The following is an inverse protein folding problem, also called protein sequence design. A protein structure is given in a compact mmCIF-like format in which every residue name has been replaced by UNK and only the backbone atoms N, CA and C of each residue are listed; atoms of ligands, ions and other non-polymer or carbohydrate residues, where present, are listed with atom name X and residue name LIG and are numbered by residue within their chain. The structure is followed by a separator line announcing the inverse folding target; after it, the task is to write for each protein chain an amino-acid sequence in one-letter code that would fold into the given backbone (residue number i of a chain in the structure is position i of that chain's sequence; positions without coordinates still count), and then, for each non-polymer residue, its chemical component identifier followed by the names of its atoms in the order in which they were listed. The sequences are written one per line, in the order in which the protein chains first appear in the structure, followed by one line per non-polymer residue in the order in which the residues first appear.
data_IF_659897584467
#
_entry.id   IF_659897584467
#
_cell.length_a   1.000
_cell.length_b   1.000
_cell.length_c   1.000
_cell.angle_alpha   90.00
_cell.angle_beta   90.00
_cell.angle_gamma   90.00
#
_symmetry.space_group_name_H-M   'P 1'
#
loop_
_entity.id
_entity.type
_entity.pdbx_description
1 polymer ?
#
# COMPACT_ATOMS: atom_id res chain seq x y z
N UNK A 1 -22.80 6.45 19.14
CA UNK A 1 -22.88 5.08 18.17
C UNK A 1 -21.82 4.72 18.14
N UNK A 2 -20.83 3.75 19.15
CA UNK A 2 -19.91 3.44 18.43
C UNK A 2 -19.71 2.18 17.12
N UNK A 3 -19.12 2.40 15.77
CA UNK A 3 -19.07 1.84 15.05
C UNK A 3 -19.74 0.13 14.59
N UNK A 4 -19.66 -0.36 16.00
CA UNK A 4 -20.25 -2.05 15.52
C UNK A 4 -19.05 -2.96 15.69
N UNK A 5 -17.57 -2.19 15.69
CA UNK A 5 -16.55 -2.87 15.12
C UNK A 5 -15.75 -3.41 16.69
N UNK A 6 -15.04 -4.61 16.58
CA UNK A 6 -14.15 -5.40 17.62
C UNK A 6 -13.20 -4.21 17.63
N UNK A 7 -12.25 -4.02 19.07
CA UNK A 7 -11.49 -3.42 19.38
C UNK A 7 -10.60 -3.38 18.42
N UNK A 8 -10.44 -2.39 17.50
CA UNK A 8 -9.26 -2.02 16.60
C UNK A 8 -8.26 -1.43 17.34
N UNK A 9 -6.87 -2.11 17.00
CA UNK A 9 -5.98 -1.54 17.51
C UNK A 9 -5.13 0.17 16.93
N UNK A 10 -4.70 1.01 17.60
CA UNK A 10 -4.13 2.46 16.31
C UNK A 10 -3.73 1.42 14.97
N UNK A 11 -3.01 0.47 15.19
CA UNK A 11 -2.36 -0.34 14.32
C UNK A 11 -2.80 -0.66 12.83
N UNK A 12 -4.31 -1.18 13.16
CA UNK A 12 -5.23 -1.51 12.42
C UNK A 12 -5.52 0.00 11.44
N UNK A 13 -5.69 1.09 11.86
CA UNK A 13 -5.70 2.18 11.64
C UNK A 13 -4.46 2.40 10.05
N UNK A 14 -3.24 2.33 10.74
CA UNK A 14 -2.25 2.65 10.38
C UNK A 14 -2.01 1.28 8.80
N UNK A 15 -2.91 0.31 9.01
CA UNK A 15 -2.87 -0.63 8.11
C UNK A 15 -4.04 -0.29 7.06
N UNK A 16 -4.59 0.12 7.65
CA UNK A 16 -5.89 0.20 6.74
C UNK A 16 -5.45 1.85 5.68
N UNK A 17 -5.19 2.51 6.15
CA UNK A 17 -4.60 3.87 5.29
C UNK A 17 -3.13 3.47 4.38
N UNK A 18 -2.19 2.61 4.56
CA UNK A 18 -1.32 1.67 3.76
C UNK A 18 -2.16 1.30 2.55
N UNK A 19 -3.17 0.33 2.99
CA UNK A 19 -4.33 -0.42 1.59
C UNK A 19 -4.64 0.50 0.81
N UNK A 20 -5.92 1.67 1.41
CA UNK A 20 -6.34 2.65 0.47
C UNK A 20 -5.66 3.36 -0.23
N UNK A 21 -4.04 3.72 0.45
CA UNK A 21 -2.81 4.68 -0.33
C UNK A 21 -2.98 3.96 -1.51
N UNK A 22 -2.38 2.10 -1.27
CA UNK A 22 -2.15 1.70 -2.15
C UNK A 22 -2.71 1.18 -3.44
N UNK A 23 -4.38 1.00 -2.92
CA UNK A 23 -5.20 0.74 -4.05
C UNK A 23 -5.45 2.03 -4.48
N UNK A 24 -5.14 3.39 -4.32
CA UNK A 24 -5.37 4.59 -5.10
C UNK A 24 -4.32 5.08 -6.33
N UNK A 25 -3.44 3.88 -6.03
CA UNK A 25 -2.32 3.69 -6.91
C UNK A 25 -0.61 4.17 -6.73
N UNK A 26 -0.82 4.89 -5.13
CA UNK A 26 0.28 4.87 -4.54
C UNK A 26 1.55 4.29 -4.07
N UNK A 27 2.48 4.48 -4.49
CA UNK A 27 3.84 3.72 -4.66
C UNK A 27 4.18 3.03 -2.80
N UNK A 28 4.92 2.44 -2.76
CA UNK A 28 5.10 1.55 -2.00
C UNK A 28 6.08 2.50 -0.86
N UNK A 29 6.83 3.17 -1.92
CA UNK A 29 7.93 3.85 -1.59
C UNK A 29 7.14 5.05 -0.98
N UNK A 30 6.46 5.64 -1.21
CA UNK A 30 5.70 7.14 -1.16
C UNK A 30 4.93 6.60 0.08
N UNK A 31 4.28 5.39 0.12
CA UNK A 31 3.23 5.51 1.39
C UNK A 31 4.11 5.53 2.49
N UNK A 32 5.47 4.09 2.29
CA UNK A 32 6.17 4.30 3.45
C UNK A 32 6.77 5.45 4.09
N UNK A 33 6.69 6.70 3.36
CA UNK A 33 7.24 7.77 4.16
C UNK A 33 6.32 8.36 4.44
N UNK A 34 5.10 8.25 3.77
CA UNK A 34 3.59 9.31 4.85
C UNK A 34 3.22 8.20 6.21
N UNK A 35 3.44 7.03 6.26
CA UNK A 35 3.27 6.25 7.22
C UNK A 35 5.15 6.61 8.45
N UNK A 36 5.46 7.07 7.68
CA UNK A 36 6.91 7.29 8.53
C UNK A 36 7.74 6.09 8.94
N UNK A 37 7.92 4.44 8.02
CA UNK A 37 8.22 3.81 7.98
C UNK A 37 10.04 4.25 7.99
N UNK A 38 10.35 3.66 9.32
CA UNK A 38 11.84 3.72 9.24
C UNK A 38 12.59 2.73 8.09
N UNK A 39 12.04 1.31 8.18
CA UNK A 39 13.04 0.41 7.31
C UNK A 39 11.25 0.09 5.84
N UNK A 40 11.81 0.13 5.14
CA UNK A 40 11.30 -0.62 3.59
C UNK A 40 10.49 -1.88 3.92
N UNK A 41 11.69 -2.38 4.90
CA UNK A 41 10.64 -3.76 5.53
C UNK A 41 9.25 -3.92 5.76
N UNK A 42 9.12 -3.12 6.72
CA UNK A 42 7.49 -2.68 7.09
C UNK A 42 6.53 -2.51 6.16
N UNK A 43 7.00 -1.67 4.68
CA UNK A 43 6.18 -1.37 3.74
C UNK A 43 5.85 -2.39 2.87
N UNK A 44 7.10 -3.87 2.93
CA UNK A 44 7.07 -4.56 1.71
C UNK A 44 5.36 -5.54 2.59
N UNK A 45 5.18 -5.54 3.07
CA UNK A 45 3.83 -6.33 3.65
C UNK A 45 2.93 -6.04 2.77
N UNK A 46 3.17 -5.26 2.29
CA UNK A 46 2.15 -5.05 0.78
C UNK A 46 2.08 -5.06 -0.37
N UNK A 47 3.40 -5.65 -0.37
CA UNK A 47 3.56 -5.62 -1.65
C UNK A 47 2.64 -6.65 -2.76
N UNK A 48 1.77 -7.73 -1.87
CA UNK A 48 0.83 -8.17 -2.55
C UNK A 48 -0.05 -7.47 -3.51
N UNK A 49 -0.16 -6.44 -2.82
CA UNK A 49 -1.50 -5.79 -3.27
C UNK A 49 -0.66 -4.83 -4.61
N UNK A 50 -0.06 -4.72 -4.93
CA UNK A 50 0.74 -4.43 -6.12
C UNK A 50 1.69 -5.03 -7.53
N UNK A 51 0.87 -6.57 -7.56
CA UNK A 51 1.53 -7.58 -8.05
C UNK A 51 0.81 -7.19 -9.67
N UNK A 52 -0.34 -6.80 -9.70
CA UNK A 52 -1.04 -6.35 -11.08
C UNK A 52 -0.17 -5.11 -11.63
N UNK A 53 0.44 -4.07 -10.86
CA UNK A 53 1.24 -3.49 -11.46
C UNK A 53 2.24 -3.79 -11.63
N UNK A 54 2.96 -5.05 -11.41
CA UNK A 54 4.05 -5.65 -11.83
C UNK A 54 4.02 -5.78 -13.29
N UNK A 55 2.62 -6.61 -13.68
CA UNK A 55 2.17 -7.05 -15.12
C UNK A 55 2.38 -5.89 -15.98
N UNK A 56 1.55 -4.40 -15.61
CA UNK A 56 1.19 -3.54 -15.99
C UNK A 56 2.73 -2.72 -16.34
N UNK A 57 3.25 -2.62 -15.46
CA UNK A 57 4.85 -2.15 -15.44
C UNK A 57 5.63 -2.60 -16.69
N UNK A 58 5.46 -4.23 -16.72
CA UNK A 58 6.44 -4.86 -17.64
C UNK A 58 5.89 -4.78 -19.00
N UNK A 59 4.43 -4.66 -19.16
CA UNK A 59 3.89 -4.58 -20.45
C UNK A 59 3.92 -3.08 -21.18
N UNK A 60 4.27 -2.47 -20.13
CA UNK A 60 4.90 -0.58 -20.75
C UNK A 60 5.96 -0.76 -21.22
N UNK A 61 7.01 -1.43 -20.79
CA UNK A 61 8.10 -1.50 -21.45
C UNK A 61 8.41 -1.58 -23.17
N UNK A 62 7.64 -2.35 -23.45
CA UNK A 62 7.57 -3.22 -24.56
C UNK A 62 6.85 -2.09 -25.74
N UNK A 63 5.87 -1.47 -25.29
CA UNK A 63 5.13 -0.21 -25.73
C UNK A 63 5.80 1.16 -26.65
N UNK A 64 6.52 0.88 -27.81
CA UNK A 64 7.18 1.28 -28.11
C UNK A 64 5.90 2.79 -28.77
N UNK A 65 6.28 3.66 -28.76
CA UNK A 65 5.78 4.90 -28.92
C UNK A 65 5.46 5.37 -30.52
#
# INVERSE_FOLDING_TARGET
MAAGYPPKKFHDLRHGAASEMINAGIDLFTVGGVLGHKSTVSTKRYSHLVTDRLEDAVARIGQKR
#
